data_IF_073707818029
#
_entry.id   IF_073707818029
#
_cell.length_a   1.000
_cell.length_b   1.000
_cell.length_c   1.000
_cell.angle_alpha   90.00
_cell.angle_beta   90.00
_cell.angle_gamma   90.00
#
_symmetry.space_group_name_H-M   'P 1'
#
loop_
_entity.id
_entity.type
_entity.pdbx_description
1 polymer ?
#
# COMPACT_ATOMS: atom_id res chain seq x y z
N UNK A 1 4.11 -13.84 -14.11
CA UNK A 1 2.96 -13.74 -13.79
C UNK A 1 2.69 -12.84 -12.67
N UNK A 2 1.34 -13.18 -12.24
CA UNK A 2 0.85 -12.10 -11.15
C UNK A 2 0.57 -12.57 -9.33
N UNK A 3 1.06 -11.52 -8.98
CA UNK A 3 0.88 -12.19 -6.88
C UNK A 3 -0.28 -11.32 -6.58
N UNK A 4 -1.16 -11.30 -6.31
CA UNK A 4 -2.53 -10.97 -5.96
C UNK A 4 -2.48 -10.81 -3.93
N UNK A 5 -2.79 -9.77 -3.60
CA UNK A 5 -2.38 -9.69 -2.01
C UNK A 5 -3.40 -8.98 -1.43
N UNK A 6 -4.10 -9.82 -0.22
CA UNK A 6 -5.22 -9.37 0.32
C UNK A 6 -5.26 -8.06 1.15
N UNK A 7 -6.02 -7.43 1.78
CA UNK A 7 -6.23 -6.21 2.97
C UNK A 7 -5.69 -6.83 3.94
N UNK A 8 -5.78 -6.11 5.04
CA UNK A 8 -5.58 -6.96 6.68
C UNK A 8 -5.02 -5.56 7.51
N UNK A 9 -4.65 -4.20 7.61
CA UNK A 9 -3.85 -3.59 7.79
C UNK A 9 -2.14 -3.61 8.19
N UNK A 10 -2.11 -3.81 9.14
CA UNK A 10 -0.63 -3.91 9.38
C UNK A 10 -0.47 -5.39 9.38
N UNK A 11 -1.19 -6.21 9.74
CA UNK A 11 -1.17 -7.83 9.51
C UNK A 11 -0.54 -8.05 7.77
N UNK A 12 -1.35 -7.66 7.28
CA UNK A 12 -1.37 -7.78 5.29
C UNK A 12 -0.05 -7.25 5.21
N UNK A 13 0.45 -6.06 5.60
CA UNK A 13 1.62 -5.54 5.13
C UNK A 13 2.93 -6.53 5.93
N UNK A 14 2.91 -7.00 7.06
CA UNK A 14 3.74 -7.97 7.53
C UNK A 14 4.15 -8.70 6.66
N UNK A 15 2.70 -9.89 6.46
CA UNK A 15 2.93 -11.23 5.48
C UNK A 15 3.31 -11.07 4.04
N UNK A 16 3.03 -9.61 3.79
CA UNK A 16 3.00 -9.57 2.42
C UNK A 16 4.51 -9.76 2.15
N UNK A 17 5.37 -8.63 2.87
CA UNK A 17 6.86 -8.61 2.81
C UNK A 17 7.58 -9.98 3.29
N UNK A 18 7.31 -10.93 4.61
CA UNK A 18 7.33 -12.24 4.60
C UNK A 18 7.40 -13.41 3.24
N UNK A 19 5.99 -13.12 2.66
CA UNK A 19 6.07 -13.74 1.24
C UNK A 19 7.00 -13.50 0.53
N UNK A 20 7.44 -12.02 0.07
CA UNK A 20 7.95 -11.66 -0.67
C UNK A 20 9.79 -12.27 -0.52
N UNK A 21 10.13 -12.39 1.21
CA UNK A 21 11.09 -12.61 1.25
C UNK A 21 12.03 -13.99 1.04
N UNK A 22 10.65 -15.01 0.87
CA UNK A 22 10.63 -16.37 0.64
C UNK A 22 10.77 -16.79 -0.97
N UNK A 23 10.03 -15.89 -1.20
CA UNK A 23 10.20 -15.81 -3.10
C UNK A 23 11.56 -15.26 -3.13
N UNK A 24 12.12 -14.26 -2.52
CA UNK A 24 13.27 -13.97 -2.83
C UNK A 24 14.02 -15.12 -2.77
N UNK A 25 14.40 -15.70 -1.43
CA UNK A 25 15.54 -16.56 -1.24
C UNK A 25 15.01 -18.23 -1.89
N UNK A 26 13.75 -18.49 -3.06
CA UNK A 26 14.12 -19.80 -3.61
C UNK A 26 14.04 -19.20 -5.26
N UNK A 27 14.50 -17.85 -5.36
CA UNK A 27 14.82 -17.49 -6.74
C UNK A 27 13.42 -17.40 -7.33
N UNK A 28 11.99 -17.12 -6.71
CA UNK A 28 10.74 -16.97 -7.29
C UNK A 28 10.31 -15.85 -7.81
N UNK A 29 10.99 -14.81 -7.25
CA UNK A 29 10.82 -13.46 -6.96
C UNK A 29 10.89 -13.00 -8.09
N UNK A 30 11.85 -12.88 -8.87
CA UNK A 30 12.09 -12.99 -10.96
C UNK A 30 11.43 -13.29 -11.66
N UNK A 31 9.79 -13.76 -10.81
CA UNK A 31 8.89 -14.54 -12.03
C UNK A 31 7.48 -13.70 -12.02
N UNK A 32 7.85 -12.95 -11.16
CA UNK A 32 6.52 -12.15 -10.51
C UNK A 32 6.69 -10.92 -11.82
N UNK A 33 5.81 -10.80 -12.44
CA UNK A 33 5.58 -9.63 -13.27
C UNK A 33 4.99 -8.32 -12.69
N UNK A 34 3.63 -8.67 -12.17
CA UNK A 34 3.03 -7.52 -11.42
C UNK A 34 2.43 -7.96 -10.02
N UNK A 35 2.67 -6.99 -9.06
CA UNK A 35 2.37 -6.80 -7.10
C UNK A 35 0.90 -5.87 -7.33
N UNK A 36 0.02 -7.03 -7.32
CA UNK A 36 -1.21 -6.69 -7.06
C UNK A 36 -1.79 -6.26 -5.40
N UNK A 37 -2.23 -5.23 -4.76
CA UNK A 37 -2.32 -4.89 -3.95
C UNK A 37 -3.87 -4.32 -3.53
N UNK A 38 -4.10 -4.65 -2.63
CA UNK A 38 -5.29 -3.88 -1.49
C UNK A 38 -5.71 -3.46 -0.28
N UNK A 39 -5.57 -1.88 0.41
CA UNK A 39 -5.64 -2.08 1.71
C UNK A 39 -4.15 -2.31 2.20
N UNK A 40 -4.18 -2.68 3.46
CA UNK A 40 -2.64 -2.90 4.20
C UNK A 40 -1.42 -3.51 3.27
N UNK A 41 -2.05 -4.48 2.10
CA UNK A 41 -0.72 -5.04 1.56
C UNK A 41 -0.44 -3.67 0.61
N UNK A 42 -0.82 -2.76 0.49
CA UNK A 42 -0.48 -1.24 -0.23
C UNK A 42 0.18 -0.68 0.57
N UNK A 43 0.31 -0.86 1.85
CA UNK A 43 1.70 -0.29 2.94
C UNK A 43 2.88 -0.66 2.82
N UNK A 44 2.72 -2.09 2.39
CA UNK A 44 4.18 -2.61 2.17
C UNK A 44 4.68 -2.00 0.96
N UNK A 45 3.83 -2.15 -0.18
CA UNK A 45 3.96 -2.01 -1.55
C UNK A 45 4.46 -0.68 -1.60
N UNK A 46 3.88 0.54 -0.69
CA UNK A 46 4.27 2.12 -1.13
C UNK A 46 5.84 1.93 -0.17
N UNK A 47 6.04 1.68 0.47
CA UNK A 47 7.59 1.28 1.58
C UNK A 47 8.63 0.49 0.79
N UNK A 48 8.48 -0.39 0.08
CA UNK A 48 8.96 -1.05 -0.91
C UNK A 48 9.23 0.02 -2.08
N UNK A 49 8.44 0.37 -2.80
CA UNK A 49 8.84 0.77 -4.12
C UNK A 49 9.12 2.74 -4.06
N UNK A 50 9.76 3.18 -2.56
CA UNK A 50 10.59 3.76 -2.57
C UNK A 50 11.95 3.46 -2.73
N UNK A 51 12.35 2.43 -3.31
CA UNK A 51 13.69 1.70 -3.78
C UNK A 51 13.66 1.36 -4.93
N UNK A 52 14.54 1.70 -5.81
CA UNK A 52 15.10 1.52 -6.94
C UNK A 52 15.11 -0.01 -7.06
N UNK A 53 15.88 -0.45 -6.38
CA UNK A 53 16.41 -2.05 -5.96
C UNK A 53 15.45 -2.58 -4.51
N UNK A 54 14.60 -2.50 -4.56
CA UNK A 54 14.03 -3.39 -3.06
C UNK A 54 13.82 -4.68 -3.34
N UNK A 55 13.82 -5.17 -4.36
CA UNK A 55 13.74 -6.99 -4.77
C UNK A 55 15.09 -7.39 -4.43
N UNK A 56 16.23 -6.42 -4.31
CA UNK A 56 17.58 -7.40 -4.01
C UNK A 56 17.86 -6.99 -2.26
N UNK A 57 17.21 -6.29 -1.76
CA UNK A 57 17.14 -5.28 -0.46
C UNK A 57 16.29 -5.45 0.51
N UNK A 58 15.16 -6.53 0.41
CA UNK A 58 13.74 -7.10 0.93
C UNK A 58 14.50 -7.49 2.48
N UNK A 59 15.94 -7.89 2.63
CA UNK A 59 16.07 -8.20 4.62
C UNK A 59 16.92 -6.93 4.94
N UNK A 60 16.79 -5.88 4.00
CA UNK A 60 17.66 -4.59 4.99
C UNK A 60 16.03 -3.74 4.76
N UNK A 61 14.98 -4.21 4.17
CA UNK A 61 13.72 -3.07 4.51
C UNK A 61 13.27 -3.92 5.35
N UNK A 62 13.48 -5.25 5.68
CA UNK A 62 12.87 -6.08 6.81
C UNK A 62 13.12 -5.40 7.79
N UNK A 63 14.72 -5.33 8.54
CA UNK A 63 15.29 -5.01 9.27
C UNK A 63 14.59 -3.41 9.51
N UNK A 64 14.84 -2.38 9.12
CA UNK A 64 14.29 -0.93 8.90
C UNK A 64 13.03 -1.25 9.13
N UNK A 65 12.10 -1.77 9.11
CA UNK A 65 10.20 -2.19 9.64
C UNK A 65 10.52 -2.60 10.21
N UNK A 66 10.99 -3.69 11.07
CA UNK A 66 10.87 -4.43 12.36
C UNK A 66 11.55 -3.11 13.38
N UNK A 67 12.71 -2.38 13.13
CA UNK A 67 12.88 -1.07 14.03
C UNK A 67 12.00 -0.36 14.39
N UNK A 68 11.67 0.23 12.76
CA UNK A 68 10.45 1.53 12.98
C UNK A 68 9.14 0.91 13.79
N UNK A 69 8.71 -0.35 13.46
CA UNK A 69 7.54 -0.68 14.24
C UNK A 69 7.32 -0.90 15.99
N UNK A 70 8.94 -1.50 16.06
CA UNK A 70 9.33 -1.52 17.56
C UNK A 70 9.42 -0.34 18.28
N UNK A 71 9.52 0.86 17.57
CA UNK A 71 9.77 2.00 18.19
C UNK A 71 8.53 2.70 18.14
N UNK A 72 8.09 3.05 19.51
CA UNK A 72 7.02 3.79 19.70
C UNK A 72 6.88 5.44 19.12
N UNK A 73 6.95 5.90 18.04
CA UNK A 73 7.13 7.44 17.57
C UNK A 73 6.08 7.62 17.01
N UNK A 74 4.73 7.55 17.34
CA UNK A 74 4.00 8.13 16.96
C UNK A 74 3.61 9.46 17.89
N UNK A 75 3.69 10.60 17.30
CA UNK A 75 3.16 11.93 18.03
C UNK A 75 2.12 12.67 17.80
N UNK A 76 0.93 12.50 18.89
CA UNK A 76 -0.28 13.35 18.80
C UNK A 76 -0.23 14.67 18.35
N UNK A 77 0.78 15.46 18.68
CA UNK A 77 1.20 17.01 18.27
C UNK A 77 1.66 16.92 16.91
N UNK A 78 2.11 15.94 16.65
CA UNK A 78 2.67 15.76 14.77
C UNK A 78 1.63 15.39 14.06
N UNK A 79 0.62 14.56 14.62
CA UNK A 79 -1.04 13.97 14.02
C UNK A 79 -1.75 15.33 14.10
N UNK A 80 -1.79 15.93 14.78
CA UNK A 80 -2.75 17.03 14.91
C UNK A 80 -2.10 18.25 13.77
N UNK A 81 -1.22 18.46 13.47
CA UNK A 81 -0.70 19.70 12.85
C UNK A 81 -0.63 19.54 11.32
N UNK A 82 -0.64 17.43 11.18
CA UNK A 82 -0.50 17.34 9.83
C UNK A 82 -2.11 17.22 9.72
N UNK A 83 -3.60 17.33 10.36
CA UNK A 83 -4.20 17.16 10.43
C UNK A 83 -4.89 18.53 9.90
N UNK A 84 -4.96 19.50 10.53
CA UNK A 84 -5.03 20.46 10.70
C UNK A 84 -4.35 21.69 9.31
N UNK A 85 -2.89 20.95 8.76
CA UNK A 85 -2.96 21.40 7.76
C UNK A 85 -4.01 20.63 6.27
N UNK A 86 -4.16 19.37 6.03
CA UNK A 86 -4.66 19.11 5.48
C UNK A 86 -6.22 18.90 5.54
N UNK A 87 -7.00 19.58 6.56
CA UNK A 87 -7.93 20.32 6.58
C UNK A 87 -8.46 21.41 6.04
N UNK A 88 -7.03 22.07 5.18
CA UNK A 88 -7.06 23.51 4.71
C UNK A 88 -7.61 23.31 3.24
N UNK A 89 -7.13 21.80 2.70
CA UNK A 89 -7.60 21.16 1.26
C UNK A 89 -8.87 21.00 1.09
N UNK A 90 -9.55 21.66 0.05
CA UNK A 90 -11.09 21.26 -0.02
C UNK A 90 -11.30 20.04 -0.52
N UNK A 91 -10.33 19.44 -0.62
CA UNK A 91 -10.24 17.77 -1.04
C UNK A 91 -10.08 17.24 0.79
N UNK A 92 -9.93 17.03 1.26
CA UNK A 92 -10.27 17.35 2.79
C UNK A 92 -11.30 15.80 3.06
N UNK A 93 -10.99 14.79 3.92
CA UNK A 93 -11.91 13.55 4.34
C UNK A 93 -11.57 12.66 4.91
N UNK A 94 -12.15 12.27 5.49
CA UNK A 94 -11.74 10.94 6.52
C UNK A 94 -10.86 10.09 5.96
N UNK A 95 -10.65 10.08 4.38
CA UNK A 95 -9.53 9.18 4.59
C UNK A 95 -7.83 10.09 4.85
N UNK A 96 -7.92 11.04 5.25
CA UNK A 96 -6.92 12.26 5.72
C UNK A 96 -6.96 11.82 7.26
N UNK A 97 -8.17 12.04 7.54
CA UNK A 97 -8.42 11.60 8.96
C UNK A 97 -7.77 10.55 9.38
N UNK A 98 -7.96 9.63 8.80
CA UNK A 98 -7.39 7.70 9.02
C UNK A 98 -6.31 7.84 8.74
N UNK A 99 -5.55 8.39 7.83
CA UNK A 99 -4.08 8.41 7.44
C UNK A 99 -3.54 9.20 8.88
N UNK A 100 -3.48 10.26 9.09
CA UNK A 100 -2.85 10.96 10.11
C UNK A 100 -2.86 10.53 11.04
N UNK A 101 -4.01 9.49 11.67
CA UNK A 101 -4.44 9.11 13.21
C UNK A 101 -3.89 7.67 13.23
N UNK A 102 -4.98 6.53 12.75
CA UNK A 102 -4.29 5.06 12.79
C UNK A 102 -3.56 4.91 11.63
N UNK A 103 -3.27 5.33 10.62
CA UNK A 103 -2.00 4.50 9.80
C UNK A 103 -0.97 4.93 10.53
N UNK A 104 -0.75 6.70 10.74
CA UNK A 104 0.56 7.03 11.19
C UNK A 104 0.69 6.41 12.32
N UNK A 105 -0.30 6.00 13.53
CA UNK A 105 -0.42 5.53 14.49
C UNK A 105 0.21 4.00 14.48
N UNK A 106 -0.26 3.08 13.30
CA UNK A 106 0.25 1.63 13.54
C UNK A 106 1.35 1.56 12.51
N UNK A 107 1.91 2.40 11.99
CA UNK A 107 3.25 2.35 10.98
C UNK A 107 4.29 3.44 11.60
N UNK A 108 4.00 4.09 12.05
CA UNK A 108 4.78 4.65 12.98
C UNK A 108 6.10 5.65 11.90
N UNK A 109 5.13 5.87 10.47
CA UNK A 109 5.47 6.39 9.52
C UNK A 109 4.74 7.48 8.59
N UNK A 110 5.20 8.62 7.93
CA UNK A 110 3.91 9.44 7.30
C UNK A 110 4.75 8.88 6.19
N UNK A 111 4.48 7.76 4.87
CA UNK A 111 4.42 7.97 3.71
C UNK A 111 3.83 9.39 2.65
N UNK A 112 4.99 10.71 2.81
CA UNK A 112 4.72 11.65 1.66
C UNK A 112 5.19 11.29 0.16
N UNK A 113 5.49 10.61 -0.05
CA UNK A 113 6.17 10.27 -1.54
C UNK A 113 4.63 10.09 -2.32
N UNK A 114 5.17 10.43 -3.36
CA UNK A 114 3.65 10.46 -4.66
C UNK A 114 3.62 9.29 -5.18
N UNK A 115 2.74 8.59 -6.01
CA UNK A 115 2.33 7.63 -6.75
C UNK A 115 3.56 7.83 -7.73
N UNK A 116 3.43 8.62 -8.19
CA UNK A 116 4.52 8.91 -9.39
C UNK A 116 5.88 9.17 -9.63
N UNK A 117 6.39 8.74 -8.26
CA UNK A 117 7.65 8.48 -7.79
C UNK A 117 8.42 7.42 -8.03
N UNK A 118 7.40 5.84 -7.59
CA UNK A 118 7.25 4.64 -7.84
C UNK A 118 7.43 4.48 -8.77
N UNK A 119 6.89 5.38 -10.06
CA UNK A 119 7.75 4.91 -11.60
C UNK A 119 8.87 4.40 -11.80
N UNK A 120 9.69 5.04 -11.15
CA UNK A 120 11.42 4.65 -11.22
C UNK A 120 11.92 3.39 -10.90
N UNK A 121 10.86 3.26 -9.58
CA UNK A 121 11.69 1.72 -9.44
C UNK A 121 10.61 0.70 -9.99
N UNK A 122 9.50 0.72 -10.96
CA UNK A 122 9.28 -0.16 -11.86
C UNK A 122 9.96 -0.04 -13.16
N UNK A 123 10.35 0.58 -13.96
CA UNK A 123 10.61 0.80 -15.61
C UNK A 123 11.75 0.21 -15.88
N UNK A 124 12.81 -0.06 -14.96
CA UNK A 124 13.98 -1.15 -15.55
C UNK A 124 13.65 -2.42 -15.86
N UNK A 125 12.38 -3.14 -14.83
CA UNK A 125 12.11 -4.31 -14.85
C UNK A 125 12.82 -5.15 -14.01
N UNK A 126 13.46 -4.43 -12.78
CA UNK A 126 14.03 -5.19 -11.50
C UNK A 126 13.22 -5.33 -10.86
N UNK A 127 12.25 -4.79 -10.37
CA UNK A 127 10.96 -5.31 -10.11
C UNK A 127 9.47 -5.29 -10.39
N UNK A 128 8.73 -6.24 -9.96
CA UNK A 128 7.76 -6.88 -10.38
C UNK A 128 6.64 -5.40 -10.31
N UNK A 129 6.11 -5.15 -11.41
CA UNK A 129 5.17 -3.72 -12.17
C UNK A 129 4.10 -3.98 -10.46
N UNK A 130 3.42 -2.66 -10.11
CA UNK A 130 3.03 -2.71 -8.62
C UNK A 130 1.58 -1.86 -9.13
N UNK A 131 0.85 -2.67 -8.80
CA UNK A 131 -0.75 -2.83 -9.15
C UNK A 131 -1.85 -2.30 -8.05
N UNK A 132 -2.28 -1.18 -7.61
CA UNK A 132 -2.79 -0.63 -6.27
C UNK A 132 -4.28 -0.74 -6.68
N UNK A 133 -5.31 -1.01 -6.04
CA UNK A 133 -6.58 -1.83 -6.47
C UNK A 133 -7.66 -0.75 -5.19
N UNK A 134 -8.40 -0.10 -5.49
CA UNK A 134 -9.84 0.71 -4.80
C UNK A 134 -11.00 0.52 -5.46
N UNK A 135 -12.22 0.86 -4.83
CA UNK A 135 -13.35 0.75 -5.45
C UNK A 135 -14.26 1.93 -5.50
N UNK A 136 -14.72 2.18 -6.24
CA UNK A 136 -15.69 4.02 -6.66
C UNK A 136 -17.08 3.35 -6.38
N UNK A 137 -17.31 4.36 -5.27
CA UNK A 137 -18.69 4.41 -4.51
C UNK A 137 -19.63 4.04 -5.95
N UNK A 138 -19.59 5.24 -6.95
CA UNK A 138 -20.99 4.77 -7.96
C UNK A 138 -20.73 3.73 -8.65
N UNK A 139 -20.14 3.39 -8.54
CA UNK A 139 -19.59 1.72 -9.19
C UNK A 139 -20.17 0.86 -7.99
N UNK A 140 -19.93 0.68 -7.04
CA UNK A 140 -20.55 -0.25 -5.72
C UNK A 140 -21.97 -0.09 -6.05
N UNK A 141 -22.45 1.30 -5.74
CA UNK A 141 -24.06 1.56 -6.03
C UNK A 141 -24.52 0.85 -6.30
N UNK A 142 -24.24 1.18 -8.11
CA UNK A 142 -24.88 0.23 -9.39
C UNK A 142 -24.99 -1.10 -9.09
N UNK A 143 -23.94 -1.84 -8.35
CA UNK A 143 -24.05 -2.94 -7.92
C UNK A 143 -25.48 -3.71 -7.39
N UNK A 144 -25.71 -2.55 -6.02
CA UNK A 144 -26.86 -2.97 -4.94
C UNK A 144 -27.91 -2.48 -5.02
N UNK A 145 -28.23 -1.32 -6.31
CA UNK A 145 -29.04 -1.23 -6.96
C UNK A 145 -29.81 -2.34 -7.86
N UNK A 146 -29.25 -3.23 -8.93
CA UNK A 146 -29.36 -3.73 -10.01
C UNK A 146 -30.24 -5.12 -9.96
N UNK A 147 -29.28 -5.78 -8.79
CA UNK A 147 -29.64 -7.38 -8.61
C UNK A 147 -29.56 -7.73 -7.17
N UNK A 148 -30.45 -8.44 -6.70
CA UNK A 148 -30.25 -9.14 -5.83
C UNK A 148 -29.92 -10.79 -5.89
N UNK A 149 -29.25 -10.94 -6.29
CA UNK A 149 -28.73 -12.10 -7.16
C UNK A 149 -28.07 -12.43 -8.10
N UNK A 150 -27.75 -11.23 -9.18
CA UNK A 150 -26.42 -11.47 -10.04
C UNK A 150 -24.97 -10.93 -9.68
N UNK A 151 -24.30 -11.93 -9.41
CA UNK A 151 -22.81 -11.65 -9.05
C UNK A 151 -22.26 -11.00 -10.86
N UNK A 152 -22.55 -9.47 -10.07
CA UNK A 152 -22.11 -8.26 -11.28
C UNK A 152 -20.76 -8.10 -9.98
N UNK A 153 -19.60 -8.17 -10.64
CA UNK A 153 -18.41 -7.40 -9.39
C UNK A 153 -17.94 -6.18 -10.01
N UNK A 154 -18.01 -5.05 -9.26
CA UNK A 154 -17.97 -3.25 -8.99
C UNK A 154 -16.73 -3.32 -10.21
N UNK A 155 -16.80 -2.28 -10.53
CA UNK A 155 -15.91 -1.29 -11.64
C UNK A 155 -14.83 -1.30 -10.01
N UNK A 156 -13.17 -2.06 -10.58
CA UNK A 156 -12.02 -1.58 -9.46
C UNK A 156 -11.23 -0.09 -10.34
N UNK A 157 -10.93 0.72 -9.65
CA UNK A 157 -10.50 1.48 -9.34
C UNK A 157 -8.75 1.06 -9.58
N UNK A 158 -8.05 0.59 -10.86
CA UNK A 158 -6.84 0.49 -10.73
C UNK A 158 -6.25 1.18 -10.89
N UNK A 159 -5.48 2.62 -9.55
CA UNK A 159 -3.98 2.69 -10.20
C UNK A 159 -2.88 2.18 -10.08
N UNK A 160 -2.36 2.24 -11.14
CA UNK A 160 -0.88 2.10 -11.87
C UNK A 160 0.15 3.10 -12.30
N UNK A 161 1.04 2.49 -11.43
CA UNK A 161 2.04 3.59 -11.40
C UNK A 161 2.86 3.92 -12.98
#
# INVERSE_FOLDING_TARGET
>A
TKQKLSGGGLRAMIALHGTLQELQKHGLLDTIMYLCGVSGSTWCMSSLYKNGDWAEKLQALEESMCARLSKYTWSIPKATKMLLEAAKDENYSLTEFWAYTVVYGMLHELDKGHLSEQRSASENGNNPYPIYAAVDERSFSKVTEYSPGKNKQPNLQVISV
#
